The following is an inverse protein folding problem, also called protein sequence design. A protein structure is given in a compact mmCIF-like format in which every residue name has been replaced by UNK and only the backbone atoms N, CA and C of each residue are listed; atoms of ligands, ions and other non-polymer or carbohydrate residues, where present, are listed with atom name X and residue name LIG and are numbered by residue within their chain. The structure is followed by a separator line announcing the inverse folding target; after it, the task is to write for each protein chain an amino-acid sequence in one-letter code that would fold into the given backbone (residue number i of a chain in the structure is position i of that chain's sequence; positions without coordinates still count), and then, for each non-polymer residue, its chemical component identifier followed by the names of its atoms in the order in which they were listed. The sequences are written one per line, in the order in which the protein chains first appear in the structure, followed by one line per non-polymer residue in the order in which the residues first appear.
data_IF_788817689091
#
_entry.id   IF_788817689091
#
_cell.length_a   1.000
_cell.length_b   1.000
_cell.length_c   1.000
_cell.angle_alpha   90.00
_cell.angle_beta   90.00
_cell.angle_gamma   90.00
#
_symmetry.space_group_name_H-M   'P 1'
#
loop_
_entity.id
_entity.type
_entity.pdbx_description
1 polymer ?
#
# COMPACT_ATOMS: atom_id res chain seq x y z
N UNK A 1 48.02 -47.71 -16.15
CA UNK A 1 46.51 -46.75 -16.53
C UNK A 1 46.75 -45.49 -15.49
N UNK A 2 47.32 -45.84 -14.21
CA UNK A 2 46.56 -44.72 -13.05
C UNK A 2 47.61 -43.64 -13.67
N UNK A 3 48.78 -43.61 -14.18
CA UNK A 3 50.20 -42.61 -14.37
C UNK A 3 49.85 -41.78 -15.48
N UNK A 4 48.85 -41.92 -17.07
CA UNK A 4 48.39 -41.11 -17.84
C UNK A 4 47.58 -39.94 -17.31
N UNK A 5 46.50 -40.64 -16.47
CA UNK A 5 45.45 -39.69 -15.93
C UNK A 5 45.75 -38.68 -14.90
N UNK A 6 46.97 -38.59 -14.36
CA UNK A 6 47.34 -37.44 -13.64
C UNK A 6 48.09 -37.06 -14.68
N UNK A 7 48.31 -37.14 -15.75
CA UNK A 7 49.30 -35.96 -16.64
C UNK A 7 48.45 -35.06 -17.32
N UNK A 8 46.97 -35.56 -17.73
CA UNK A 8 46.00 -34.80 -18.62
C UNK A 8 45.08 -33.73 -17.83
N UNK A 9 45.45 -33.99 -16.25
CA UNK A 9 44.86 -32.65 -15.48
C UNK A 9 45.72 -31.55 -14.82
N UNK A 10 46.81 -31.56 -15.18
CA UNK A 10 47.62 -30.88 -14.48
C UNK A 10 47.56 -29.33 -15.28
N UNK A 11 46.46 -28.47 -15.53
CA UNK A 11 46.19 -27.09 -15.19
C UNK A 11 47.24 -26.29 -14.96
N UNK A 12 47.97 -25.75 -15.70
CA UNK A 12 49.27 -24.85 -15.06
C UNK A 12 48.66 -24.05 -14.05
N UNK A 13 49.00 -23.38 -13.20
CA UNK A 13 48.94 -22.53 -12.14
C UNK A 13 48.68 -21.07 -12.90
N UNK A 14 49.36 -20.66 -13.69
CA UNK A 14 49.15 -19.58 -14.56
C UNK A 14 47.86 -19.90 -15.31
N UNK A 15 47.42 -20.71 -16.04
CA UNK A 15 46.45 -21.26 -16.70
C UNK A 15 45.02 -21.15 -15.97
N UNK A 16 45.35 -21.46 -14.59
CA UNK A 16 43.99 -21.29 -13.49
C UNK A 16 44.08 -19.47 -13.25
N UNK A 17 44.60 -18.90 -12.76
CA UNK A 17 45.13 -17.75 -12.83
C UNK A 17 44.66 -16.68 -13.84
N UNK A 18 44.59 -17.25 -15.28
CA UNK A 18 44.18 -16.73 -15.95
C UNK A 18 42.90 -16.78 -16.28
N UNK A 19 42.00 -17.79 -15.69
CA UNK A 19 40.61 -18.16 -15.53
C UNK A 19 39.85 -17.50 -14.61
N UNK A 20 40.54 -17.39 -13.37
CA UNK A 20 39.81 -16.72 -12.35
C UNK A 20 39.91 -15.21 -12.67
N UNK A 21 41.09 -14.75 -13.06
CA UNK A 21 41.27 -13.16 -13.78
C UNK A 21 39.88 -12.76 -14.92
N UNK A 22 39.87 -13.32 -15.59
CA UNK A 22 38.88 -13.70 -16.74
C UNK A 22 37.24 -13.59 -16.07
N UNK A 23 37.20 -14.73 -15.14
CA UNK A 23 35.85 -14.95 -14.82
C UNK A 23 35.55 -14.11 -13.98
N UNK A 24 36.38 -13.47 -13.16
CA UNK A 24 36.33 -11.76 -12.15
C UNK A 24 36.17 -10.68 -13.10
N UNK A 25 36.71 -10.54 -14.40
CA UNK A 25 36.44 -9.45 -15.08
C UNK A 25 35.00 -9.59 -15.51
N UNK A 26 34.72 -11.06 -16.00
CA UNK A 26 33.41 -10.71 -16.66
C UNK A 26 31.93 -10.83 -16.01
N UNK A 27 32.35 -11.44 -14.44
CA UNK A 27 31.57 -10.99 -13.42
C UNK A 27 31.35 -9.53 -13.06
N UNK A 28 32.62 -9.02 -12.60
CA UNK A 28 32.34 -7.39 -12.96
C UNK A 28 31.72 -6.43 -14.34
N UNK A 29 32.04 -6.67 -14.77
CA UNK A 29 31.16 -6.49 -16.06
C UNK A 29 29.54 -6.88 -16.16
N UNK A 30 29.42 -7.94 -16.02
CA UNK A 30 27.89 -8.32 -15.89
C UNK A 30 27.16 -7.10 -14.53
N UNK A 31 28.23 -7.30 -13.65
CA UNK A 31 27.83 -6.55 -12.27
C UNK A 31 27.51 -4.97 -12.59
N UNK A 32 28.59 -4.55 -13.28
CA UNK A 32 27.84 -2.89 -14.43
C UNK A 32 27.27 -2.72 -15.05
N UNK A 33 26.67 -3.69 -15.78
CA UNK A 33 26.21 -3.93 -17.11
C UNK A 33 24.83 -3.78 -16.34
N UNK A 34 24.45 -5.08 -15.84
CA UNK A 34 22.78 -5.67 -15.05
C UNK A 34 22.93 -4.75 -13.43
N UNK A 35 23.69 -4.42 -13.08
CA UNK A 35 23.46 -4.42 -11.31
C UNK A 35 23.50 -2.78 -11.11
N UNK A 36 24.99 -2.45 -11.35
CA UNK A 36 25.27 -0.54 -11.13
C UNK A 36 24.34 0.39 -12.05
N UNK A 37 23.53 0.17 -12.84
CA UNK A 37 22.64 0.50 -13.65
C UNK A 37 21.49 1.60 -12.47
N UNK A 38 20.86 -0.53 -11.97
CA UNK A 38 19.91 -0.08 -11.12
C UNK A 38 20.41 0.63 -9.56
N UNK A 39 21.38 0.46 -9.13
CA UNK A 39 21.87 1.40 -8.18
C UNK A 39 22.15 2.94 -8.07
N UNK A 40 22.60 2.98 -9.13
CA UNK A 40 23.18 4.41 -9.83
C UNK A 40 21.37 4.95 -10.44
N UNK A 41 20.93 4.17 -11.05
CA UNK A 41 19.57 5.01 -11.03
C UNK A 41 18.53 5.42 -9.47
N UNK A 42 18.86 4.20 -8.38
CA UNK A 42 18.43 4.64 -7.21
C UNK A 42 18.82 5.61 -6.75
N UNK A 43 20.23 5.72 -7.15
CA UNK A 43 20.79 7.19 -6.28
C UNK A 43 20.48 8.19 -6.92
N UNK A 44 20.34 8.03 -8.33
CA UNK A 44 20.15 9.42 -9.15
C UNK A 44 18.65 9.83 -9.03
N UNK A 45 17.78 8.72 -8.80
CA UNK A 45 16.74 9.50 -8.20
C UNK A 45 16.67 9.83 -7.01
N UNK A 46 17.18 9.22 -6.20
CA UNK A 46 17.10 9.67 -4.68
C UNK A 46 17.83 11.33 -4.61
N UNK A 47 18.91 11.12 -5.33
CA UNK A 47 19.44 12.71 -5.62
C UNK A 47 18.50 13.73 -6.40
N UNK A 48 17.81 13.62 -7.45
CA UNK A 48 16.70 14.09 -8.17
C UNK A 48 15.54 14.60 -7.52
N UNK A 49 15.18 13.58 -6.89
CA UNK A 49 14.01 14.09 -5.47
C UNK A 49 14.56 14.81 -4.78
N UNK A 50 16.08 14.50 -4.50
CA UNK A 50 16.13 15.79 -3.26
C UNK A 50 16.21 16.99 -3.75
N UNK A 51 17.14 16.78 -5.20
CA UNK A 51 17.27 18.39 -6.06
C UNK A 51 16.37 18.94 -6.53
N UNK A 52 14.83 17.93 -6.89
CA UNK A 52 13.63 18.63 -6.98
C UNK A 52 12.51 19.20 -5.69
N UNK A 53 12.62 18.60 -4.79
CA UNK A 53 12.42 19.05 -3.44
C UNK A 53 12.89 20.29 -3.15
N UNK A 54 14.35 20.59 -2.94
CA UNK A 54 14.70 21.89 -2.60
C UNK A 54 14.38 22.82 -2.95
N UNK A 55 14.32 22.83 -4.78
CA UNK A 55 13.79 23.37 -5.23
C UNK A 55 12.59 23.87 -5.86
N UNK A 56 11.43 23.03 -4.82
CA UNK A 56 9.95 23.16 -4.80
C UNK A 56 9.93 24.00 -2.99
N UNK A 57 10.95 23.32 -2.42
CA UNK A 57 11.09 23.58 -0.88
C UNK A 57 11.40 25.69 -1.25
N UNK A 58 12.09 25.62 -1.87
CA UNK A 58 12.51 27.20 -1.79
C UNK A 58 11.83 27.74 -2.99
N UNK A 59 11.09 27.46 -4.06
CA UNK A 59 9.59 28.10 -4.68
C UNK A 59 8.53 28.23 -3.26
N UNK A 60 8.13 27.27 -2.26
CA UNK A 60 7.07 27.59 -1.61
C UNK A 60 7.74 28.53 -0.13
N UNK A 61 8.76 28.20 -0.33
CA UNK A 61 9.38 29.50 0.98
C UNK A 61 8.99 30.58 -0.14
N UNK A 62 9.48 31.22 -1.12
CA UNK A 62 9.48 32.25 -1.70
C UNK A 62 7.73 32.51 -1.95
N UNK A 63 6.87 31.77 -2.06
CA UNK A 63 5.48 32.19 -2.09
C UNK A 63 5.00 32.28 -0.87
N UNK A 64 5.51 31.68 0.60
CA UNK A 64 4.97 32.29 2.17
C UNK A 64 5.62 33.67 2.00
N UNK A 65 6.68 33.41 2.02
CA UNK A 65 7.39 35.35 2.08
C UNK A 65 6.70 36.39 0.97
N UNK A 66 6.12 36.60 0.04
CA UNK A 66 5.70 36.89 -0.52
C UNK A 66 3.61 37.24 0.13
N UNK A 67 3.47 36.23 0.41
CA UNK A 67 1.61 36.14 1.06
C UNK A 67 2.32 37.10 2.61
N UNK A 68 3.56 36.93 3.50
CA UNK A 68 3.77 37.17 4.31
C UNK A 68 3.60 39.13 4.56
N UNK A 69 4.45 39.25 3.16
CA UNK A 69 4.78 40.67 3.15
C UNK A 69 3.56 41.11 2.56
N UNK A 70 2.79 41.04 1.63
CA UNK A 70 1.60 41.34 1.69
C UNK A 70 0.44 41.47 2.63
N UNK A 71 0.78 40.92 3.25
CA UNK A 71 -0.18 40.89 4.61
C UNK A 71 0.11 41.60 5.99
N UNK A 72 1.48 41.80 5.76
CA UNK A 72 2.27 43.34 6.59
C UNK A 72 1.78 44.52 6.01
N UNK A 73 1.32 44.72 5.02
CA UNK A 73 0.83 46.16 3.98
C UNK A 73 -0.10 46.23 4.12
N UNK A 74 -1.07 45.52 5.06
CA UNK A 74 -2.34 45.80 5.04
C UNK A 74 -2.93 46.05 6.85
N UNK A 75 -2.35 46.10 7.49
CA UNK A 75 -2.37 45.90 8.85
C UNK A 75 -1.79 47.01 9.83
N UNK A 76 -2.10 48.32 9.47
CA UNK A 76 -1.69 49.60 10.38
C UNK A 76 -3.07 50.33 9.91
N UNK A 77 -3.59 50.60 11.35
CA UNK A 77 -5.05 51.57 11.53
C UNK A 77 -5.31 51.19 13.03
N UNK A 78 -4.35 51.96 14.18
CA UNK A 78 -5.05 52.75 15.23
C UNK A 78 -6.04 51.93 15.96
N UNK A 79 -5.34 51.51 17.54
CA UNK A 79 -5.83 52.01 18.87
C UNK A 79 -7.24 51.20 19.64
N UNK A 80 -6.99 50.13 20.58
CA UNK A 80 -6.86 50.56 21.87
C UNK A 80 -7.21 49.45 22.52
N UNK A 81 -6.37 49.95 23.80
CA UNK A 81 -5.89 48.68 24.69
C UNK A 81 -6.88 48.56 26.23
N UNK A 82 -7.49 47.72 27.03
CA UNK A 82 -7.81 47.09 28.08
C UNK A 82 -8.05 46.05 28.49
N UNK A 83 -8.00 45.42 29.53
CA UNK A 83 -7.31 44.41 30.09
C UNK A 83 -8.33 43.34 30.31
N UNK A 84 -8.22 41.83 30.36
CA UNK A 84 -9.19 41.32 32.20
C UNK A 84 -8.77 40.01 31.83
N UNK A 85 -7.81 39.64 32.99
CA UNK A 85 -7.28 38.38 33.29
C UNK A 85 -8.50 37.20 33.21
N UNK A 86 -8.44 36.43 32.11
CA UNK A 86 -9.12 34.83 32.60
C UNK A 86 -7.84 33.99 32.89
N UNK A 87 -7.27 33.22 33.58
CA UNK A 87 -6.75 31.33 33.02
C UNK A 87 -7.48 31.06 32.30
N UNK A 88 -7.90 30.94 31.03
CA UNK A 88 -8.31 29.83 30.07
C UNK A 88 -7.49 29.08 29.76
N UNK A 89 -7.92 27.74 30.49
CA UNK A 89 -6.98 26.37 29.80
C UNK A 89 -7.82 26.38 28.54
N UNK A 90 -6.82 26.14 28.20
CA UNK A 90 -7.14 25.81 26.75
C UNK A 90 -7.40 24.43 26.49
N UNK A 91 -8.82 24.15 26.65
CA UNK A 91 -9.71 22.74 26.71
C UNK A 91 -9.16 22.57 24.69
N UNK A 92 -8.24 21.73 25.00
CA UNK A 92 -8.48 21.16 23.65
C UNK A 92 -9.86 20.61 23.35
N UNK A 93 -10.75 20.84 22.55
CA UNK A 93 -12.16 19.76 21.72
C UNK A 93 -11.76 19.31 21.74
N UNK A 94 -12.22 17.99 22.24
CA UNK A 94 -12.40 16.49 21.89
C UNK A 94 -13.26 16.17 21.39
N UNK A 95 -12.83 15.90 19.73
CA UNK A 95 -13.61 15.88 18.69
C UNK A 95 -13.95 14.14 19.10
N UNK A 96 -13.64 13.10 19.82
CA UNK A 96 -14.14 11.93 20.06
C UNK A 96 -15.09 11.69 21.20
N UNK A 97 -15.87 10.83 21.49
CA UNK A 97 -17.27 10.68 21.98
C UNK A 97 -16.55 10.33 23.74
N UNK A 98 -17.30 10.74 24.75
CA UNK A 98 -16.94 10.47 26.49
C UNK A 98 -16.54 8.66 26.31
N UNK A 99 -15.74 8.30 27.10
CA UNK A 99 -15.42 7.37 27.79
C UNK A 99 -16.60 6.33 28.01
N UNK A 100 -17.73 6.76 28.66
CA UNK A 100 -18.99 6.44 29.41
C UNK A 100 -20.09 6.58 27.78
N UNK A 101 -20.20 6.75 26.77
CA UNK A 101 -20.59 6.31 25.58
C UNK A 101 -21.28 4.83 25.22
N UNK A 102 -22.78 4.76 25.45
CA UNK A 102 -23.16 3.82 25.18
C UNK A 102 -23.80 3.44 24.47
N UNK A 103 -23.63 2.29 23.12
CA UNK A 103 -23.96 1.46 21.91
C UNK A 103 -24.93 1.39 21.60
N UNK A 104 -25.92 1.56 21.01
CA UNK A 104 -27.39 0.93 20.60
C UNK A 104 -27.51 0.59 19.33
N UNK A 105 -27.90 -1.16 19.17
CA UNK A 105 -28.35 -1.60 18.29
C UNK A 105 -28.79 -1.17 17.22
N UNK A 106 -29.60 -0.06 17.28
CA UNK A 106 -30.00 0.26 16.41
C UNK A 106 -29.73 1.67 15.95
N UNK A 107 -28.93 1.85 15.95
CA UNK A 107 -28.04 3.37 15.80
C UNK A 107 -26.73 3.16 14.54
N UNK A 108 -26.22 3.81 13.94
CA UNK A 108 -25.12 3.66 12.98
C UNK A 108 -23.82 3.98 14.31
N UNK A 109 -22.52 3.07 14.12
CA UNK A 109 -21.78 3.28 14.79
C UNK A 109 -21.15 4.59 14.56
N UNK A 110 -20.73 5.14 15.83
CA UNK A 110 -19.79 6.12 15.60
C UNK A 110 -18.14 6.16 14.92
N UNK A 111 -17.86 6.77 14.29
CA UNK A 111 -16.83 6.93 13.66
C UNK A 111 -15.78 6.99 13.94
N UNK A 112 -15.64 8.27 15.49
CA UNK A 112 -14.47 8.57 16.37
C UNK A 112 -14.66 8.01 17.47
N UNK A 113 -14.24 7.13 17.95
CA UNK A 113 -14.35 6.37 19.44
C UNK A 113 -13.47 6.56 20.54
N UNK A 114 -13.50 6.90 21.14
CA UNK A 114 -12.83 7.48 22.42
C UNK A 114 -11.47 6.28 22.99
N UNK A 115 -11.81 4.94 22.29
CA UNK A 115 -10.44 4.16 22.51
C UNK A 115 -9.56 4.05 21.48
N UNK A 116 -10.08 4.69 20.35
CA UNK A 116 -9.02 5.34 19.35
C UNK A 116 -7.92 5.58 19.89
N UNK A 117 -6.53 5.14 20.45
CA UNK A 117 -5.37 5.73 21.51
C UNK A 117 -4.85 6.55 20.11
N UNK A 118 -4.98 6.55 19.10
CA UNK A 118 -3.59 7.38 18.21
C UNK A 118 -2.66 6.42 17.21
N UNK A 119 -1.41 6.64 18.00
CA UNK A 119 -0.28 6.18 17.47
C UNK A 119 -0.20 4.77 18.34
N UNK A 120 -0.04 3.79 17.81
CA UNK A 120 0.06 2.38 17.90
C UNK A 120 1.57 1.84 17.81
N UNK A 121 1.99 1.24 18.66
CA UNK A 121 3.32 0.50 18.95
C UNK A 121 3.39 -0.88 17.89
N UNK A 122 4.16 -0.39 16.57
CA UNK A 122 3.90 -1.86 16.04
C UNK A 122 5.07 -3.02 16.31
N UNK A 123 4.75 -3.82 16.46
CA UNK A 123 5.68 -5.07 16.88
C UNK A 123 6.11 -6.06 15.58
N UNK A 124 7.37 -6.30 15.28
CA UNK A 124 7.44 -6.55 13.50
C UNK A 124 7.65 -8.05 14.42
N UNK A 125 7.98 -8.59 15.22
CA UNK A 125 8.33 -10.10 15.16
C UNK A 125 7.31 -11.34 14.74
N UNK A 126 8.08 -12.00 14.15
CA UNK A 126 7.56 -13.03 13.58
C UNK A 126 6.29 -14.03 14.73
N UNK A 127 5.66 -14.50 13.94
CA UNK A 127 4.24 -14.85 15.01
C UNK A 127 3.78 -15.73 13.86
N UNK A 128 2.91 -16.74 14.19
CA UNK A 128 2.55 -17.82 13.29
C UNK A 128 0.81 -17.43 13.27
N UNK A 129 0.42 -18.08 12.37
CA UNK A 129 -0.67 -17.63 11.90
C UNK A 129 -2.17 -18.07 13.28
N UNK A 130 -2.13 -19.56 13.29
CA UNK A 130 -2.49 -20.31 14.63
C UNK A 130 -2.46 -19.37 15.76
N UNK A 131 -0.90 -18.95 16.84
CA UNK A 131 -0.51 -17.91 17.14
C UNK A 131 -1.76 -16.78 17.45
N UNK A 132 -1.56 -15.75 16.39
CA UNK A 132 -2.48 -14.69 16.07
C UNK A 132 -4.05 -15.37 16.24
N UNK A 133 -4.17 -16.27 15.61
CA UNK A 133 -5.72 -16.66 15.82
C UNK A 133 -5.81 -16.87 17.18
N UNK A 134 -5.38 -17.71 17.93
CA UNK A 134 -5.49 -17.98 19.70
C UNK A 134 -5.54 -16.59 19.99
N UNK A 135 -4.63 -15.38 19.91
CA UNK A 135 -4.56 -14.21 20.83
C UNK A 135 -5.84 -13.46 20.32
N UNK A 136 -6.44 -13.23 18.87
CA UNK A 136 -7.59 -12.73 18.84
C UNK A 136 -8.89 -13.60 19.28
N UNK A 137 -8.81 -15.30 19.55
CA UNK A 137 -10.00 -15.56 19.56
C UNK A 137 -10.66 -15.42 21.08
N UNK A 138 -9.47 -14.91 22.00
CA UNK A 138 -10.11 -14.58 23.53
C UNK A 138 -10.36 -13.25 23.56
N UNK A 139 -11.19 -12.74 22.28
CA UNK A 139 -11.24 -10.98 22.42
C UNK A 139 -12.59 -10.63 21.69
N UNK A 140 -12.43 -12.31 20.12
CA UNK A 140 -13.43 -11.93 19.04
C UNK A 140 -13.88 -12.61 18.13
N UNK A 141 -15.27 -12.06 17.86
CA UNK A 141 -16.23 -13.19 17.16
C UNK A 141 -16.14 -13.36 15.39
N UNK A 142 -14.64 -13.50 15.37
CA UNK A 142 -14.19 -13.75 14.04
C UNK A 142 -14.98 -14.90 13.37
N UNK A 143 -16.27 -14.49 12.24
CA UNK A 143 -16.53 -15.52 11.64
C UNK A 143 -15.33 -16.04 10.20
N UNK A 144 -15.74 -16.99 9.88
CA UNK A 144 -14.95 -17.70 8.71
C UNK A 144 -14.68 -16.48 7.62
N UNK A 145 -13.44 -16.85 6.97
CA UNK A 145 -13.06 -16.12 5.68
C UNK A 145 -12.37 -14.54 6.11
N UNK A 146 -12.13 -14.14 7.66
CA UNK A 146 -12.21 -13.35 8.53
C UNK A 146 -13.15 -11.96 8.59
N UNK A 147 -13.82 -12.83 8.33
CA UNK A 147 -15.48 -11.86 8.51
C UNK A 147 -16.12 -11.20 9.95
N UNK A 148 -15.99 -10.01 10.06
CA UNK A 148 -16.13 -9.32 11.27
C UNK A 148 -17.39 -8.15 11.35
N UNK A 149 -18.33 -8.06 12.36
CA UNK A 149 -19.22 -6.72 12.29
C UNK A 149 -19.91 -6.52 13.74
N UNK A 150 -19.55 -5.14 14.19
CA UNK A 150 -19.68 -5.07 15.45
C UNK A 150 -21.69 -5.63 15.83
N UNK A 151 -21.86 -5.81 17.07
CA UNK A 151 -23.05 -6.55 17.43
C UNK A 151 -23.84 -5.64 17.98
N UNK A 152 -23.30 -4.59 18.92
CA UNK A 152 -23.58 -3.47 19.40
C UNK A 152 -24.03 -2.30 19.00
N UNK A 153 -23.86 -2.06 17.57
CA UNK A 153 -24.39 -1.28 16.79
C UNK A 153 -24.16 -1.57 15.60
N UNK A 154 -25.01 -0.68 14.63
CA UNK A 154 -24.92 -1.04 13.19
C UNK A 154 -23.87 -0.49 12.60
N UNK A 155 -22.77 -1.23 11.65
CA UNK A 155 -21.72 -0.65 11.35
C UNK A 155 -22.25 0.11 10.28
N UNK A 156 -21.37 1.68 10.17
CA UNK A 156 -21.42 2.08 8.96
C UNK A 156 -20.89 1.97 7.31
N UNK A 157 -19.45 0.94 7.55
CA UNK A 157 -18.90 0.74 6.23
C UNK A 157 -19.31 -0.70 6.49
N UNK A 158 -19.20 -1.27 5.09
CA UNK A 158 -18.63 -2.75 4.71
C UNK A 158 -17.39 -2.69 4.10
N UNK A 159 -16.66 -3.00 4.55
CA UNK A 159 -15.21 -3.24 3.92
C UNK A 159 -14.58 -4.48 3.26
N UNK A 160 -14.42 -4.31 1.75
CA UNK A 160 -13.46 -5.63 1.19
C UNK A 160 -11.93 -5.42 1.13
N UNK A 161 -10.72 -6.19 2.15
CA UNK A 161 -10.03 -6.23 2.18
C UNK A 161 -8.97 -6.88 1.24
N UNK A 162 -8.29 -6.23 -0.01
CA UNK A 162 -7.56 -7.18 -0.81
C UNK A 162 -6.25 -7.06 -0.69
N UNK A 163 -5.67 -8.38 -0.47
CA UNK A 163 -4.20 -8.70 0.19
C UNK A 163 -3.71 -9.33 -1.39
N UNK A 164 -2.99 -8.78 -2.66
CA UNK A 164 -2.09 -9.31 -3.25
C UNK A 164 -1.08 -9.82 -2.25
N UNK A 165 -0.56 -11.40 -2.92
CA UNK A 165 0.39 -12.22 -2.44
C UNK A 165 0.54 -13.11 -2.91
N UNK A 166 1.90 -13.46 -2.67
CA UNK A 166 3.12 -14.65 -2.89
C UNK A 166 4.15 -14.89 -2.13
N UNK A 167 4.55 -16.10 -1.82
CA UNK A 167 5.98 -16.19 -0.76
C UNK A 167 6.12 -15.25 0.22
N UNK A 168 5.08 -14.93 0.95
CA UNK A 168 5.23 -13.58 2.24
C UNK A 168 4.22 -14.31 3.26
N UNK A 169 4.64 -15.75 3.76
CA UNK A 169 3.84 -16.42 4.65
C UNK A 169 4.13 -15.80 5.92
N UNK A 170 5.34 -14.95 6.26
CA UNK A 170 5.71 -14.32 7.54
C UNK A 170 5.39 -13.38 7.52
N UNK A 171 4.76 -12.75 6.92
CA UNK A 171 4.23 -11.50 6.84
C UNK A 171 2.91 -11.09 7.24
N UNK A 172 2.04 -12.43 6.22
CA UNK A 172 0.59 -12.08 6.70
C UNK A 172 -0.34 -12.30 8.53
N UNK A 173 0.57 -13.00 8.98
CA UNK A 173 0.21 -12.75 10.79
C UNK A 173 0.53 -11.42 11.28
N UNK A 174 1.92 -11.12 11.32
CA UNK A 174 2.02 -9.69 11.72
C UNK A 174 1.32 -8.60 11.28
N UNK A 175 0.87 -8.50 9.92
CA UNK A 175 -0.40 -7.67 9.52
C UNK A 175 -1.75 -8.18 10.06
N UNK A 176 -2.19 -9.23 10.15
CA UNK A 176 -3.32 -9.35 11.36
C UNK A 176 -3.29 -9.19 12.36
N UNK A 177 -2.49 -9.56 13.28
CA UNK A 177 -2.18 -9.19 14.73
C UNK A 177 -1.68 -7.48 14.93
N UNK A 178 -1.88 -6.93 13.50
CA UNK A 178 -2.17 -5.30 14.19
C UNK A 178 -3.60 -4.51 12.86
N UNK A 179 -3.71 -4.90 12.15
CA UNK A 179 -4.71 -4.99 11.45
C UNK A 179 -6.16 -5.09 12.11
N UNK A 180 -6.33 -6.12 12.33
CA UNK A 180 -7.72 -6.80 12.96
C UNK A 180 -7.99 -6.09 14.44
N UNK A 181 -7.08 -6.08 15.53
CA UNK A 181 -8.09 -5.20 16.68
C UNK A 181 -8.15 -3.89 15.96
N UNK A 182 -7.07 -2.94 15.26
CA UNK A 182 -7.59 -1.65 14.64
C UNK A 182 -8.91 -1.60 13.64
N UNK A 183 -9.63 -2.60 13.11
CA UNK A 183 -10.47 -2.58 12.43
C UNK A 183 -11.98 -2.74 13.19
N UNK A 184 -11.76 -3.52 14.44
CA UNK A 184 -12.45 -3.73 15.34
C UNK A 184 -12.92 -2.69 16.28
N UNK A 185 -11.42 -1.63 16.59
CA UNK A 185 -12.02 -0.42 16.99
C UNK A 185 -12.53 0.42 16.46
N UNK A 186 -12.63 0.18 14.89
CA UNK A 186 -13.13 1.09 14.08
C UNK A 186 -14.46 1.06 13.65
N UNK A 187 -14.70 0.00 14.54
CA UNK A 187 -16.31 -0.76 14.26
C UNK A 187 -16.91 -0.75 13.10
N UNK A 188 -16.11 -0.97 11.84
CA UNK A 188 -16.31 -1.38 11.05
C UNK A 188 -17.00 -2.81 10.57
N UNK A 189 -17.91 -2.75 9.49
CA UNK A 189 -17.90 -4.86 8.80
C UNK A 189 -16.96 -4.51 7.95
N UNK A 190 -16.02 -5.69 7.54
CA UNK A 190 -14.90 -5.82 7.27
C UNK A 190 -14.81 -7.95 6.86
N UNK A 191 -13.89 -7.86 5.98
CA UNK A 191 -13.54 -9.64 5.72
C UNK A 191 -12.16 -9.58 4.68
N UNK A 192 -11.19 -10.15 4.91
CA UNK A 192 -9.99 -10.39 4.00
C UNK A 192 -10.09 -11.09 2.68
N UNK A 193 -9.43 -10.90 1.98
CA UNK A 193 -9.18 -11.45 0.87
C UNK A 193 -7.64 -11.66 0.33
N UNK A 194 -7.01 -12.68 0.93
CA UNK A 194 -5.59 -13.00 -0.04
C UNK A 194 -5.83 -13.45 -1.13
N UNK A 195 -5.65 -12.88 -2.19
CA UNK A 195 -5.23 -13.08 -3.43
C UNK A 195 -3.85 -13.38 -4.12
N UNK A 196 -3.61 -14.84 -3.62
CA UNK A 196 -2.16 -15.80 -4.38
C UNK A 196 -2.38 -15.74 -5.85
N UNK A 197 -0.80 -15.41 -6.27
CA UNK A 197 -0.14 -15.27 -7.33
C UNK A 197 0.31 -17.35 -7.22
N UNK A 198 -0.11 -18.25 -8.14
CA UNK A 198 0.11 -19.38 -8.20
C UNK A 198 1.22 -19.49 -9.44
N UNK A 199 2.61 -20.25 -9.32
CA UNK A 199 3.30 -20.33 -10.62
C UNK A 199 4.59 -19.26 -10.38
N UNK A 200 5.56 -19.07 -11.37
CA UNK A 200 6.74 -18.63 -11.82
C UNK A 200 6.75 -17.55 -12.12
N UNK A 201 5.73 -17.12 -12.92
CA UNK A 201 5.52 -15.86 -13.76
C UNK A 201 5.56 -14.90 -12.82
N UNK A 202 6.47 -13.41 -13.43
CA UNK A 202 6.22 -12.34 -13.00
C UNK A 202 4.95 -11.72 -12.42
N UNK A 203 5.67 -10.90 -10.96
CA UNK A 203 3.66 -10.82 -10.23
C UNK A 203 3.12 -9.87 -10.26
N UNK A 204 1.86 -9.83 -10.71
CA UNK A 204 0.96 -9.30 -11.00
C UNK A 204 0.17 -8.05 -9.98
N UNK A 205 0.78 -7.50 -9.18
CA UNK A 205 -0.18 -6.97 -8.21
C UNK A 205 -1.47 -6.48 -8.45
N UNK A 206 -1.47 -5.30 -9.60
CA UNK A 206 -2.65 -4.54 -9.96
C UNK A 206 -3.97 -5.70 -10.46
N UNK A 207 -3.50 -6.76 -11.27
CA UNK A 207 -4.56 -7.67 -11.83
C UNK A 207 -4.72 -8.59 -10.57
N UNK A 208 -4.20 -8.90 -9.33
CA UNK A 208 -4.66 -9.40 -8.27
C UNK A 208 -5.62 -8.86 -7.51
N UNK A 209 -5.44 -7.57 -7.42
CA UNK A 209 -6.43 -7.00 -6.84
C UNK A 209 -8.00 -6.66 -8.05
N UNK A 210 -7.72 -6.85 -9.11
CA UNK A 210 -8.80 -6.81 -9.78
C UNK A 210 -9.77 -7.84 -9.95
N UNK A 211 -8.95 -9.26 -9.76
CA UNK A 211 -9.57 -11.00 -9.48
C UNK A 211 -10.24 -10.27 -7.50
N UNK A 212 -9.60 -10.25 -6.85
CA UNK A 212 -10.12 -9.56 -5.34
C UNK A 212 -11.12 -8.92 -5.20
N UNK A 213 -11.22 -7.80 -6.15
CA UNK A 213 -12.59 -7.28 -6.32
C UNK A 213 -13.90 -8.27 -6.84
N UNK A 214 -13.75 -8.77 -7.96
CA UNK A 214 -14.58 -9.49 -8.56
C UNK A 214 -14.99 -10.59 -7.77
N UNK A 215 -13.58 -11.25 -6.76
CA UNK A 215 -14.65 -12.38 -5.92
C UNK A 215 -15.16 -11.70 -4.63
N UNK A 216 -14.61 -10.81 -4.17
CA UNK A 216 -15.43 -10.37 -3.29
C UNK A 216 -16.58 -9.52 -3.36
N UNK A 217 -16.98 -8.95 -4.55
CA UNK A 217 -18.53 -8.62 -5.34
C UNK A 217 -19.16 -10.10 -4.82
N UNK A 218 -18.83 -11.09 -4.97
CA UNK A 218 -19.60 -12.40 -5.28
C UNK A 218 -20.08 -13.17 -3.92
N UNK A 219 -19.39 -12.58 -2.69
CA UNK A 219 -19.75 -12.94 -1.18
C UNK A 219 -20.39 -11.76 -0.99
N UNK A 220 -20.63 -10.52 -0.51
CA UNK A 220 -20.87 -9.77 -0.27
C UNK A 220 -21.24 -8.21 -1.09
N UNK A 221 -22.65 -7.35 -0.44
CA UNK A 221 -22.56 -6.45 -1.22
C UNK A 221 -21.70 -5.41 -0.22
N UNK A 222 -20.07 -4.63 -0.46
CA UNK A 222 -19.04 -3.99 0.03
C UNK A 222 -19.33 -2.55 -0.23
N UNK A 223 -19.27 -1.49 0.50
CA UNK A 223 -19.35 -0.37 0.46
C UNK A 223 -17.60 -0.06 -0.41
N UNK A 224 -17.26 0.13 0.04
CA UNK A 224 -15.46 0.03 -0.53
C UNK A 224 -14.90 -0.94 -0.72
N UNK A 225 -13.66 -0.69 -1.76
CA UNK A 225 -12.48 -1.80 -1.25
C UNK A 225 -11.05 -1.35 -0.78
N UNK A 226 -10.36 -2.37 0.22
CA UNK A 226 -9.21 -1.75 0.04
C UNK A 226 -8.01 -2.41 -0.56
N UNK A 227 -7.05 -1.89 -0.81
CA UNK A 227 -6.12 -2.52 -1.88
C UNK A 227 -4.96 -2.25 -0.75
N UNK A 228 -4.58 -3.78 0.17
CA UNK A 228 -3.14 -3.60 1.01
C UNK A 228 -2.51 -4.28 0.70
N UNK A 229 -0.98 -3.58 0.85
CA UNK A 229 -0.13 -4.27 0.51
C UNK A 229 0.38 -4.97 2.05
N UNK A 230 0.77 -6.34 1.94
CA UNK A 230 0.98 -7.15 2.76
C UNK A 230 2.10 -6.56 4.08
N UNK A 231 3.18 -5.85 4.01
CA UNK A 231 3.80 -5.69 4.34
C UNK A 231 4.15 -4.19 4.99
N UNK A 232 2.88 -3.67 4.75
CA UNK A 232 2.79 -2.31 5.24
C UNK A 232 1.55 -2.01 6.45
N UNK A 233 1.95 -1.90 7.77
CA UNK A 233 1.65 -1.63 9.01
C UNK A 233 0.86 -0.66 9.32
N UNK A 234 -0.12 -0.28 9.72
CA UNK A 234 -0.61 1.49 9.98
C UNK A 234 0.20 1.42 11.42
N UNK A 235 0.82 2.62 11.98
CA UNK A 235 0.90 3.27 13.55
C UNK A 235 -0.16 3.85 14.07
N UNK A 236 -1.53 4.14 13.33
CA UNK A 236 -1.99 4.91 14.39
C UNK A 236 -3.43 4.41 13.92
N UNK A 237 -4.17 3.78 14.79
CA UNK A 237 -5.67 3.33 15.69
C UNK A 237 -6.52 4.33 14.62
N UNK A 238 -6.62 5.88 15.11
CA UNK A 238 -7.37 6.59 14.14
C UNK A 238 -7.38 6.76 12.69
N UNK A 239 -6.33 6.51 12.01
CA UNK A 239 -6.49 6.39 10.11
C UNK A 239 -7.38 5.11 10.17
N UNK A 240 -8.82 5.71 9.70
CA UNK A 240 -9.95 5.48 9.62
C UNK A 240 -10.08 4.67 8.48
N UNK A 241 -10.47 3.48 8.54
CA UNK A 241 -10.31 2.73 7.17
C UNK A 241 -11.88 2.58 6.38
N UNK A 242 -12.70 3.27 7.23
CA UNK A 242 -14.14 3.67 6.17
C UNK A 242 -14.28 4.04 5.22
N UNK A 243 -15.24 3.91 4.38
CA UNK A 243 -15.26 4.47 2.83
C UNK A 243 -15.33 6.28 2.67
N UNK A 244 -15.40 6.83 3.90
CA UNK A 244 -15.12 8.22 3.87
C UNK A 244 -14.09 9.13 3.04
N UNK A 245 -14.46 10.01 2.31
CA UNK A 245 -12.99 10.62 1.75
C UNK A 245 -12.34 10.00 0.47
N UNK A 246 -13.28 8.75 0.07
CA UNK A 246 -12.77 8.06 -0.90
C UNK A 246 -12.77 9.10 -2.46
N UNK A 247 -11.91 8.47 -3.12
CA UNK A 247 -10.26 7.95 -3.42
C UNK A 247 -9.75 8.09 -1.92
N UNK A 248 -9.00 7.49 -1.07
CA UNK A 248 -8.31 7.37 -0.26
C UNK A 248 -6.47 6.74 -0.44
N UNK A 249 -5.95 7.41 0.08
CA UNK A 249 -3.96 7.19 0.55
C UNK A 249 -3.77 6.86 1.78
N UNK A 250 -4.08 6.12 2.37
CA UNK A 250 -3.86 5.63 3.94
C UNK A 250 -2.71 5.68 3.96
N UNK A 251 -1.65 4.76 3.67
CA UNK A 251 -0.04 4.96 3.67
C UNK A 251 0.77 5.97 3.21
N UNK A 252 0.27 7.30 3.01
CA UNK A 252 0.54 8.75 2.91
C UNK A 252 2.46 8.73 3.52
N UNK A 253 2.37 8.29 4.57
CA UNK A 253 3.75 8.35 4.64
C UNK A 253 4.24 7.36 5.48
N UNK A 254 5.05 6.46 4.97
CA UNK A 254 5.91 4.96 4.54
C UNK A 254 7.48 5.22 5.50
N UNK A 255 7.91 4.62 6.33
CA UNK A 255 9.26 4.31 7.11
C UNK A 255 10.45 4.14 6.00
N UNK A 256 10.11 3.61 5.09
CA UNK A 256 10.84 2.87 4.27
C UNK A 256 11.29 4.23 3.20
N UNK A 257 10.94 5.17 3.28
CA UNK A 257 11.00 6.68 2.60
C UNK A 257 10.95 7.89 3.59
N UNK A 258 11.24 7.52 5.17
CA UNK A 258 11.18 8.30 6.06
C UNK A 258 10.16 9.11 6.11
N UNK A 259 8.96 8.40 6.35
CA UNK A 259 7.83 9.02 6.73
C UNK A 259 7.23 10.33 5.43
N UNK A 260 8.28 10.33 4.12
CA UNK A 260 8.22 11.52 3.48
C UNK A 260 7.62 10.79 2.27
N UNK A 261 6.70 11.58 2.04
CA UNK A 261 5.96 11.17 0.39
C UNK A 261 6.70 11.29 -0.61
N UNK A 262 6.85 9.93 -1.08
CA UNK A 262 8.08 10.27 -2.65
C UNK A 262 7.41 11.50 -3.46
N UNK A 263 6.55 11.19 -3.85
CA UNK A 263 6.06 12.49 -4.75
C UNK A 263 4.93 12.52 -4.97
N UNK A 264 3.48 13.60 -5.44
CA UNK A 264 2.33 13.76 -5.01
C UNK A 264 1.58 12.92 -5.80
N UNK A 265 1.54 12.30 -6.75
CA UNK A 265 0.82 11.57 -7.64
C UNK A 265 0.93 9.91 -6.70
N UNK A 266 2.01 9.55 -5.68
CA UNK A 266 2.09 7.99 -5.25
C UNK A 266 0.80 7.51 -4.35
N UNK A 267 0.50 6.54 -4.92
CA UNK A 267 -0.57 6.38 -4.65
C UNK A 267 -0.54 4.76 -4.39
N UNK A 268 0.59 4.14 -3.98
CA UNK A 268 0.66 2.77 -3.35
C UNK A 268 0.73 2.50 -2.15
N UNK A 269 1.08 1.10 -1.87
CA UNK A 269 0.99 1.27 0.07
C UNK A 269 -0.59 0.49 0.16
N UNK A 270 -0.93 1.42 1.12
CA UNK A 270 -2.53 1.28 1.05
C UNK A 270 -3.24 2.02 0.80
N UNK A 271 -4.21 1.70 -0.51
CA UNK A 271 -5.33 2.78 -1.11
C UNK A 271 -7.07 2.19 -0.69
N UNK A 272 -7.56 3.06 -0.84
CA UNK A 272 -9.21 2.57 -1.31
C UNK A 272 -10.17 3.57 -2.24
N UNK A 273 -10.99 2.56 -2.73
CA UNK A 273 -11.86 3.38 -3.27
C UNK A 273 -13.35 2.62 -3.23
N UNK A 274 -14.28 3.53 -3.31
CA UNK A 274 -15.95 2.90 -3.29
C UNK A 274 -15.62 1.84 -4.18
N UNK A 275 -16.84 0.98 -4.16
CA UNK A 275 -16.84 -0.05 -4.89
C UNK A 275 -17.65 0.64 -5.93
N UNK A 276 -18.31 1.37 -6.01
CA UNK A 276 -18.50 2.63 -7.12
C UNK A 276 -17.92 3.12 -8.19
N UNK A 277 -16.97 3.85 -7.00
CA UNK A 277 -15.53 4.48 -8.09
C UNK A 277 -14.61 3.54 -8.66
N UNK A 278 -14.14 2.19 -7.94
CA UNK A 278 -13.42 1.63 -8.58
C UNK A 278 -14.28 0.86 -10.15
N UNK A 279 -15.27 0.59 -9.82
CA UNK A 279 -16.19 -0.16 -10.83
C UNK A 279 -15.75 1.59 -12.23
N UNK A 280 -16.15 2.14 -12.11
CA UNK A 280 -16.32 3.49 -12.77
C UNK A 280 -15.09 3.73 -13.25
N UNK A 281 -13.90 3.52 -13.11
CA UNK A 281 -12.42 3.69 -13.54
C UNK A 281 -11.87 2.41 -14.01
N UNK A 282 -12.85 1.13 -14.32
CA UNK A 282 -12.63 -0.42 -14.91
C UNK A 282 -11.12 -0.38 -14.05
N UNK A 283 -11.01 -0.30 -12.50
CA UNK A 283 -10.18 -1.25 -11.77
C UNK A 283 -9.19 -0.54 -12.26
N UNK A 284 -7.67 -1.54 -11.55
CA UNK A 284 -6.25 -1.38 -12.04
C UNK A 284 -6.08 -2.01 -13.43
N UNK A 285 -4.80 -1.04 -13.91
CA UNK A 285 -4.08 -1.91 -14.82
C UNK A 285 -4.51 -3.37 -14.84
N UNK A 286 -4.55 -4.57 -15.96
CA UNK A 286 -3.71 -5.52 -16.06
C UNK A 286 -2.08 -5.82 -16.56
N UNK A 287 -1.82 -5.26 -17.27
CA UNK A 287 -0.57 -4.94 -17.79
C UNK A 287 0.54 -4.47 -17.31
N UNK A 288 0.44 -4.18 -16.29
CA UNK A 288 1.61 -4.33 -15.44
C UNK A 288 2.28 -5.76 -14.50
N UNK A 289 3.40 -6.50 -15.57
CA UNK A 289 4.09 -7.64 -14.93
C UNK A 289 5.44 -7.01 -14.31
N UNK A 290 5.67 -6.99 -13.02
CA UNK A 290 6.59 -6.82 -12.63
C UNK A 290 6.54 -5.30 -11.69
N UNK A 291 7.55 -5.10 -10.96
CA UNK A 291 7.51 -3.56 -10.12
C UNK A 291 7.45 -2.45 -10.58
N UNK A 292 6.15 -1.74 -10.27
CA UNK A 292 6.26 -0.29 -10.10
C UNK A 292 5.50 0.42 -11.92
N UNK A 293 4.78 1.28 -11.56
CA UNK A 293 4.16 1.80 -12.61
C UNK A 293 2.19 2.13 -12.39
N UNK A 294 1.89 0.85 -11.47
CA UNK A 294 0.73 0.36 -11.45
C UNK A 294 -0.32 1.12 -10.66
N UNK A 295 0.15 1.58 -9.81
CA UNK A 295 -0.38 2.72 -8.91
C UNK A 295 -0.48 4.06 -9.38
N UNK A 296 0.64 4.20 -10.21
CA UNK A 296 1.08 5.72 -10.83
C UNK A 296 -0.55 5.52 -11.93
N UNK A 297 -0.59 4.38 -12.31
CA UNK A 297 -1.65 4.80 -13.32
C UNK A 297 -2.88 4.18 -13.04
N UNK A 298 -3.10 4.08 -11.45
CA UNK A 298 -4.38 4.05 -10.45
C UNK A 298 -4.82 5.36 -10.33
N UNK A 299 -3.79 6.10 -9.96
CA UNK A 299 -3.98 7.48 -9.86
C UNK A 299 -4.53 8.60 -10.99
N UNK A 300 -3.84 8.21 -11.97
CA UNK A 300 -4.25 8.49 -13.52
C UNK A 300 -5.35 8.30 -13.74
N UNK A 301 -6.18 6.56 -13.84
CA UNK A 301 -7.67 6.51 -13.65
C UNK A 301 -8.73 7.45 -13.03
N UNK A 302 -7.94 7.47 -11.57
CA UNK A 302 -8.96 8.19 -10.63
C UNK A 302 -8.95 9.61 -10.80
N UNK A 303 -8.21 10.33 -11.47
CA UNK A 303 -8.13 11.67 -11.68
C UNK A 303 -8.55 11.64 -13.05
N UNK A 304 -8.48 10.98 -14.19
CA UNK A 304 -9.35 10.92 -15.28
C UNK A 304 -10.84 10.68 -15.14
N UNK A 305 -11.11 10.28 -14.14
CA UNK A 305 -12.84 10.19 -13.79
C UNK A 305 -13.30 11.04 -13.11
N UNK A 306 -12.62 12.27 -12.46
CA UNK A 306 -12.51 12.98 -11.98
C UNK A 306 -12.67 13.73 -10.68
N UNK A 307 -12.34 12.56 -10.34
CA UNK A 307 -11.90 12.65 -8.55
C UNK A 307 -10.23 12.80 -7.98
N UNK A 308 -10.52 13.26 -6.71
CA UNK A 308 -9.45 13.58 -5.77
C UNK A 308 -9.01 12.29 -4.93
N UNK A 309 -7.98 12.61 -4.91
CA UNK A 309 -7.17 11.73 -4.12
C UNK A 309 -6.95 12.36 -2.12
N UNK A 310 -8.19 11.87 -1.73
CA UNK A 310 -7.54 12.54 -0.25
C UNK A 310 -6.49 11.53 0.67
N UNK A 311 -5.92 12.20 1.55
CA UNK A 311 -5.17 11.36 2.48
C UNK A 311 -5.08 12.15 3.94
N UNK A 312 -4.62 11.29 5.35
CA UNK A 312 -5.04 11.35 6.08
C UNK A 312 -3.96 12.48 6.66
N UNK A 313 -4.42 13.10 7.52
CA UNK A 313 -3.54 14.67 7.96
C UNK A 313 -2.24 14.31 9.09
N UNK A 314 -1.34 14.85 9.25
CA UNK A 314 0.15 14.78 9.88
C UNK A 314 0.26 12.95 10.15
N UNK A 315 0.67 13.34 11.44
CA UNK A 315 1.01 11.35 11.69
C UNK A 315 0.29 10.43 11.57
N UNK A 316 -0.98 10.30 11.25
CA UNK A 316 -1.99 10.01 10.96
C UNK A 316 -1.85 8.64 9.81
N UNK A 317 -1.17 9.28 8.97
CA UNK A 317 -0.56 7.87 7.75
C UNK A 317 0.44 7.80 7.80
N UNK A 318 1.07 7.55 8.93
CA UNK A 318 2.15 6.96 9.34
C UNK A 318 2.00 5.12 9.06
N UNK A 319 3.30 4.60 8.54
CA UNK A 319 3.01 3.11 8.12
C UNK A 319 4.28 2.64 8.49
N UNK A 320 4.46 1.26 9.10
CA UNK A 320 5.69 0.61 9.22
C UNK A 320 5.80 -0.37 8.06
N UNK A 321 7.25 -0.45 7.50
CA UNK A 321 7.31 -1.22 6.23
C UNK A 321 8.19 -2.26 6.29
N UNK A 322 7.53 -3.54 6.65
CA UNK A 322 8.12 -4.76 6.87
C UNK A 322 9.84 -5.47 6.00
N UNK A 323 10.56 -5.13 6.56
CA UNK A 323 11.56 -5.37 5.77
C UNK A 323 12.06 -6.93 4.86
N UNK A 324 12.02 -6.64 3.83
CA UNK A 324 12.40 -7.46 3.01
C UNK A 324 12.86 -7.34 1.89
N UNK A 325 13.66 -8.45 1.53
CA UNK A 325 14.67 -8.35 -0.15
C UNK A 325 13.62 -8.14 -1.37
N UNK A 326 13.68 -7.00 -1.67
CA UNK A 326 13.29 -7.20 -3.03
C UNK A 326 14.22 -8.42 -4.35
N UNK A 327 15.04 -9.42 -3.67
CA UNK A 327 15.77 -9.85 -4.27
C UNK A 327 15.31 -11.15 -5.42
N UNK A 328 15.32 -10.67 -6.41
CA UNK A 328 14.45 -11.32 -7.64
C UNK A 328 13.48 -10.61 -8.19
N UNK A 329 13.28 -9.58 -7.49
CA UNK A 329 12.05 -8.74 -8.12
C UNK A 329 12.25 -7.92 -9.61
N UNK A 330 11.84 -8.14 -10.67
CA UNK A 330 12.07 -7.68 -11.54
C UNK A 330 11.44 -6.54 -11.80
N UNK A 331 11.96 -5.06 -11.81
CA UNK A 331 11.42 -3.99 -12.69
C UNK A 331 10.53 -3.64 -13.85
N UNK A 332 9.34 -3.15 -13.82
CA UNK A 332 8.61 -3.44 -15.36
C UNK A 332 9.43 -2.05 -15.73
N UNK A 333 10.27 -2.30 -16.99
CA UNK A 333 10.92 -1.47 -17.89
C UNK A 333 10.00 -0.55 -18.96
N UNK A 334 9.39 -1.49 -19.40
CA UNK A 334 8.20 -1.61 -20.44
C UNK A 334 6.90 0.06 -19.52
N UNK A 335 7.01 0.32 -18.42
CA UNK A 335 6.01 1.55 -17.58
C UNK A 335 5.57 2.35 -18.18
N UNK A 336 6.98 3.27 -18.52
CA UNK A 336 6.76 4.24 -18.66
C UNK A 336 5.66 4.77 -20.07
N UNK A 337 5.88 3.15 -21.35
CA UNK A 337 5.33 3.39 -22.16
C UNK A 337 3.67 3.02 -21.78
N UNK A 338 3.57 2.30 -21.08
CA UNK A 338 1.94 2.07 -20.30
C UNK A 338 1.65 3.56 -19.87
N UNK A 339 2.48 4.02 -19.08
CA UNK A 339 1.58 5.20 -18.35
C UNK A 339 1.24 6.58 -19.32
N UNK A 340 2.07 6.64 -20.40
CA UNK A 340 2.17 7.52 -21.21
C UNK A 340 0.25 6.83 -22.08
N UNK A 341 -0.17 5.89 -22.20
CA UNK A 341 -1.21 5.64 -22.60
C UNK A 341 -2.12 5.26 -21.63
N UNK A 342 -1.87 5.45 -20.14
CA UNK A 342 -2.84 5.30 -19.39
C UNK A 342 -4.43 5.49 -19.86
N UNK A 343 -4.76 6.75 -20.17
CA UNK A 343 -5.72 7.14 -20.53
C UNK A 343 -6.65 6.59 -21.83
N UNK A 344 -6.17 6.10 -22.54
CA UNK A 344 -5.63 5.29 -24.06
C UNK A 344 -6.53 4.21 -23.56
N UNK A 345 -5.56 3.64 -22.50
CA UNK A 345 -5.95 2.18 -22.38
C UNK A 345 -6.90 2.07 -21.23
N UNK A 346 -7.63 3.01 -20.36
CA UNK A 346 -8.68 2.31 -18.41
C UNK A 346 -9.78 2.20 -19.44
N UNK A 347 -10.07 2.02 -20.46
CA UNK A 347 -11.57 1.44 -20.73
C UNK A 347 -11.25 -0.14 -21.79
N UNK A 348 -9.79 -0.01 -21.83
CA UNK A 348 -9.40 -1.78 -22.63
C UNK A 348 -8.74 -2.40 -21.70
N UNK A 349 -8.35 -1.71 -20.71
CA UNK A 349 -7.39 -3.22 -19.40
C UNK A 349 -7.69 -2.45 -18.16
N UNK A 350 -8.60 -3.88 -17.94
CA UNK A 350 -9.02 -3.67 -16.06
C UNK A 350 -10.13 -4.59 -15.98
N UNK A 351 -11.27 -4.04 -15.28
CA UNK A 351 -12.28 -5.36 -14.91
C UNK A 351 -12.98 -5.91 -16.21
N UNK A 352 -13.05 -5.03 -17.09
CA UNK A 352 -13.79 -5.58 -18.35
C UNK A 352 -13.05 -6.75 -18.79
N UNK A 353 -11.50 -6.68 -18.93
CA UNK A 353 -10.91 -7.92 -20.04
C UNK A 353 -10.09 -8.90 -19.08
N UNK A 354 -10.47 -8.94 -17.82
CA UNK A 354 -9.63 -10.07 -16.91
C UNK A 354 -10.82 -11.18 -16.84
N UNK A 355 -9.52 -12.05 -17.40
CA UNK A 355 -10.08 -13.33 -17.83
C UNK A 355 -9.13 -14.61 -16.79
N UNK A 356 -9.86 -15.33 -15.47
CA UNK A 356 -9.25 -16.49 -14.56
C UNK A 356 -9.90 -17.38 -14.43
N UNK A 357 -9.32 -18.25 -13.68
CA UNK A 357 -10.08 -19.30 -12.93
C UNK A 357 -9.46 -19.50 -11.36
N UNK A 358 -10.42 -19.28 -10.51
CA UNK A 358 -9.76 -19.30 -9.39
C UNK A 358 -10.23 -20.42 -8.36
N UNK A 359 -8.90 -20.88 -7.78
CA UNK A 359 -9.21 -21.99 -6.62
C UNK A 359 -9.67 -21.30 -5.49
N UNK A 360 -10.49 -21.56 -4.69
CA UNK A 360 -10.89 -20.76 -3.38
C UNK A 360 -11.00 -21.84 -2.22
N UNK A 361 -9.79 -21.10 -1.16
CA UNK A 361 -10.07 -22.15 0.24
C UNK A 361 -10.86 -20.89 1.14
N UNK A 362 -11.42 -21.29 2.44
CA UNK A 362 -12.02 -20.56 3.72
C UNK A 362 -11.45 -20.79 4.58
N UNK A 363 -10.51 -20.21 5.02
CA UNK A 363 -9.45 -20.03 5.99
C UNK A 363 -10.77 -19.50 7.72
N UNK A 364 -10.11 -19.06 9.02
CA UNK A 364 -10.62 -18.95 9.97
C UNK A 364 -10.36 -17.19 9.94
N UNK A 365 -9.28 -16.56 9.23
CA UNK A 365 -9.15 -15.07 9.74
C UNK A 365 -8.87 -14.63 8.05
N UNK A 366 -9.25 -15.29 6.89
CA UNK A 366 -9.51 -14.61 5.59
C UNK A 366 -9.88 -15.46 4.81
N UNK A 367 -10.04 -15.59 3.23
CA UNK A 367 -10.36 -16.00 2.15
C UNK A 367 -9.57 -16.15 0.59
N UNK A 368 -8.76 -17.11 1.00
CA UNK A 368 -7.78 -17.27 -0.13
C UNK A 368 -8.04 -17.34 -1.31
N UNK A 369 -7.66 -16.91 -2.16
CA UNK A 369 -7.98 -17.15 -3.84
C UNK A 369 -6.69 -17.20 -4.31
N UNK A 370 -6.65 -18.32 -4.83
CA UNK A 370 -5.57 -18.86 -5.43
C UNK A 370 -5.68 -19.08 -6.96
N UNK A 371 -4.98 -17.92 -7.91
CA UNK A 371 -5.08 -18.24 -9.26
C UNK A 371 -3.71 -18.15 -10.29
N UNK A 372 -3.75 -18.87 -11.62
CA UNK A 372 -2.24 -18.76 -12.37
C UNK A 372 -2.19 -17.71 -12.95
N UNK A 373 -1.50 -16.84 -13.41
CA UNK A 373 -1.70 -15.82 -14.02
C UNK A 373 -0.58 -16.16 -14.82
N UNK A 374 -1.11 -15.98 -16.47
CA UNK A 374 -0.08 -15.29 -17.83
C UNK A 374 -0.64 -13.72 -18.45
N UNK A 375 0.23 -13.40 -19.20
CA UNK A 375 0.01 -12.48 -19.75
C UNK A 375 -1.50 -12.54 -20.67
N UNK A 376 -1.36 -13.64 -21.46
CA UNK A 376 -2.43 -13.39 -21.94
C UNK A 376 -4.19 -13.38 -21.64
N UNK A 377 -4.13 -14.30 -20.01
CA UNK A 377 -5.33 -13.50 -19.20
C UNK A 377 -6.15 -12.40 -19.45
N UNK A 378 -5.31 -11.34 -19.69
CA UNK A 378 -5.76 -9.96 -20.35
C UNK A 378 -5.74 -9.23 -21.71
N UNK A 379 -6.13 -10.45 -22.57
CA UNK A 379 -6.18 -9.64 -24.22
C UNK A 379 -6.67 -8.03 -24.11
N UNK A 380 -5.94 -7.27 -24.74
CA UNK A 380 -6.03 -6.19 -25.32
C UNK A 380 -6.32 -6.21 -26.89
N UNK A 381 -7.55 -5.63 -27.20
CA UNK A 381 -7.93 -6.38 -28.78
C UNK A 381 -6.69 -5.18 -29.78
N UNK A 382 -6.77 -4.29 -29.54
CA UNK A 382 -6.12 -2.99 -29.90
C UNK A 382 -4.64 -2.94 -29.63
N UNK A 383 -3.83 -3.59 -29.63
CA UNK A 383 -2.12 -3.45 -29.55
C UNK A 383 -1.65 -3.23 -30.79
#
# INVERSE_FOLDING_TARGET
MKSLMRRLLRVSNRSIFAFIFFFSLSSSCLYFIYVAPGIANTYLFMVQAQGIMLRDNVRTIGHMIRQYTNKNTTLNGTDFPDGTNSTEFTAQSSVYLPENFTFSQDLPCPEKLPFMRGQTSVNMSEIGLEEVYQLLSQDTDIGRGGHWKPNDCIPRWKLAILIPFRNRHEHLPILFRHLIPMLQKQRLEFAFYVIEQAGTQTFNRAMLFNIGFKEAMKDRRWDCVIFHDVDHIPENDRNYYGCGEMPRHFAAKLDKYMYILPYEEFFGGVSGLTVEQFTKINGFPNAFWGWGGEDDDLWNRVHYAGYNVSRPEGDIGKYKSIQHHHRGEVQFLGRYKLLRYSKERQYLDGLSNLIYAPNIFIDHLYKNITVHLVPELAPVKDY
#
